data_IF_819934812803
#
_entry.id   IF_819934812803
#
_cell.length_a   1.000
_cell.length_b   1.000
_cell.length_c   1.000
_cell.angle_alpha   90.00
_cell.angle_beta   90.00
_cell.angle_gamma   90.00
#
_symmetry.space_group_name_H-M   'P 1'
#
loop_
_entity.id
_entity.type
_entity.pdbx_description
1 polymer ?
#
# COMPACT_ATOMS: atom_id res chain seq x y z
N UNK A 1 -46.05 -11.39 -13.26
CA UNK A 1 -46.12 -11.53 -14.78
C UNK A 1 -44.85 -10.45 -15.39
N UNK A 2 -44.28 -11.56 -16.23
CA UNK A 2 -43.10 -11.23 -17.10
C UNK A 2 -43.62 -10.29 -18.21
N UNK A 3 -42.82 -8.84 -17.86
CA UNK A 3 -43.29 -8.16 -18.59
C UNK A 3 -42.44 -8.39 -20.21
N UNK A 4 -42.92 -8.70 -20.94
CA UNK A 4 -42.65 -8.79 -22.59
C UNK A 4 -42.30 -7.63 -23.15
N UNK A 5 -42.18 -6.09 -22.88
CA UNK A 5 -41.78 -5.35 -23.24
C UNK A 5 -42.18 -4.32 -22.46
N UNK A 6 -41.02 -3.15 -22.67
CA UNK A 6 -40.62 -1.83 -21.93
C UNK A 6 -42.02 -0.68 -22.00
N UNK A 7 -42.22 -0.63 -23.39
CA UNK A 7 -43.27 0.25 -23.96
C UNK A 7 -44.31 1.04 -23.16
N UNK A 8 -45.59 0.49 -22.40
CA UNK A 8 -46.05 0.62 -21.48
C UNK A 8 -45.25 1.97 -20.66
N UNK A 9 -44.54 1.58 -20.22
CA UNK A 9 -43.66 2.27 -18.94
C UNK A 9 -43.04 3.26 -19.82
N UNK A 10 -42.50 3.64 -21.07
CA UNK A 10 -41.74 4.60 -22.03
C UNK A 10 -43.02 5.31 -22.21
N UNK A 11 -44.20 4.68 -22.46
CA UNK A 11 -45.61 5.82 -23.16
C UNK A 11 -45.74 6.84 -21.66
N UNK A 12 -45.38 6.20 -20.67
CA UNK A 12 -46.09 7.11 -19.44
C UNK A 12 -44.59 8.13 -18.99
N UNK A 13 -43.63 8.00 -19.40
CA UNK A 13 -42.62 9.08 -19.59
C UNK A 13 -43.24 10.46 -19.76
N UNK A 14 -43.46 9.93 -21.33
CA UNK A 14 -44.18 11.58 -22.16
C UNK A 14 -45.11 12.07 -21.71
N UNK A 15 -45.86 11.23 -20.77
CA UNK A 15 -47.41 12.16 -19.78
C UNK A 15 -47.00 12.98 -18.61
N UNK A 16 -47.98 13.79 -18.36
CA UNK A 16 -47.83 14.98 -17.74
C UNK A 16 -47.77 15.25 -16.84
N UNK A 17 -48.12 14.09 -16.11
CA UNK A 17 -48.56 13.75 -14.31
C UNK A 17 -46.78 13.33 -13.85
N UNK A 18 -46.44 13.94 -12.96
CA UNK A 18 -44.95 14.18 -12.22
C UNK A 18 -45.25 12.65 -11.29
N UNK A 19 -46.33 11.81 -11.03
CA UNK A 19 -46.35 10.82 -10.06
C UNK A 19 -46.71 9.53 -11.00
N UNK A 20 -47.01 9.30 -12.47
CA UNK A 20 -46.93 8.56 -13.32
C UNK A 20 -45.57 8.60 -13.53
N UNK A 21 -44.41 9.80 -14.24
CA UNK A 21 -43.17 9.47 -14.49
C UNK A 21 -42.36 9.44 -13.29
N UNK A 22 -42.63 9.27 -11.82
CA UNK A 22 -41.93 8.83 -10.90
C UNK A 22 -42.25 7.42 -10.47
N UNK A 23 -43.44 6.60 -11.21
CA UNK A 23 -43.91 5.35 -11.54
C UNK A 23 -43.55 4.65 -12.38
N UNK A 24 -43.20 5.45 -13.58
CA UNK A 24 -42.29 4.82 -14.67
C UNK A 24 -40.80 4.47 -14.76
N UNK A 25 -40.48 5.59 -13.94
CA UNK A 25 -38.91 5.26 -13.78
C UNK A 25 -38.56 4.36 -12.60
N UNK A 26 -39.30 3.79 -11.63
CA UNK A 26 -39.35 2.87 -10.61
C UNK A 26 -39.33 1.55 -11.25
N UNK A 27 -40.04 1.37 -12.45
CA UNK A 27 -40.31 -0.02 -12.89
C UNK A 27 -39.58 -0.08 -14.12
N UNK A 28 -38.55 1.40 -14.49
CA UNK A 28 -37.45 1.05 -15.68
C UNK A 28 -36.01 0.81 -14.48
N UNK A 29 -35.61 1.11 -13.65
CA UNK A 29 -34.92 0.90 -12.33
C UNK A 29 -34.76 -0.54 -12.38
N UNK A 30 -36.34 -1.43 -12.49
CA UNK A 30 -35.89 -2.16 -11.70
C UNK A 30 -36.14 -3.44 -13.50
N UNK A 31 -36.09 -3.20 -14.40
CA UNK A 31 -36.12 -4.11 -15.49
C UNK A 31 -34.93 -3.31 -16.61
N UNK A 32 -34.55 -2.20 -16.19
CA UNK A 32 -33.60 -1.72 -17.53
C UNK A 32 -32.76 -2.93 -17.97
N UNK A 33 -31.90 -3.93 -16.84
CA UNK A 33 -31.26 -4.65 -17.09
C UNK A 33 -31.58 -5.49 -18.40
N UNK A 34 -33.02 -5.86 -18.61
CA UNK A 34 -33.64 -6.55 -19.76
C UNK A 34 -33.92 -5.92 -21.04
N UNK A 35 -34.34 -4.44 -20.66
CA UNK A 35 -34.93 -3.63 -21.91
C UNK A 35 -34.33 -2.88 -21.97
N UNK A 36 -32.84 -2.72 -21.99
CA UNK A 36 -31.89 -1.54 -22.12
C UNK A 36 -31.71 -0.68 -23.26
N UNK A 37 -32.58 -1.51 -24.17
CA UNK A 37 -32.25 -1.34 -26.01
C UNK A 37 -33.58 -0.79 -26.19
N UNK A 38 -34.66 -1.05 -25.44
CA UNK A 38 -35.95 -0.02 -25.42
C UNK A 38 -35.47 1.40 -24.82
N UNK A 39 -35.31 1.17 -23.63
CA UNK A 39 -35.04 2.47 -23.29
C UNK A 39 -34.25 3.18 -23.34
N UNK A 40 -33.26 2.97 -24.76
CA UNK A 40 -31.61 3.69 -25.01
C UNK A 40 -32.40 4.51 -25.89
N UNK A 41 -33.33 4.41 -26.43
CA UNK A 41 -34.16 5.43 -27.62
C UNK A 41 -35.09 6.19 -26.90
N UNK A 42 -35.21 6.22 -25.78
CA UNK A 42 -35.48 7.25 -25.01
C UNK A 42 -34.78 8.08 -23.87
N UNK A 43 -33.51 7.77 -24.39
CA UNK A 43 -32.69 8.41 -23.05
C UNK A 43 -33.07 10.01 -23.22
N UNK A 44 -32.91 10.72 -24.05
CA UNK A 44 -32.66 11.94 -23.98
C UNK A 44 -34.06 12.90 -23.25
N UNK A 45 -35.34 12.39 -23.16
CA UNK A 45 -36.36 12.20 -22.24
C UNK A 45 -36.26 12.15 -20.97
N UNK A 46 -35.53 11.22 -20.63
CA UNK A 46 -35.03 11.00 -19.38
C UNK A 46 -34.09 12.02 -18.35
N UNK A 47 -32.65 12.15 -19.71
CA UNK A 47 -32.27 13.58 -19.24
C UNK A 47 -32.80 14.55 -19.31
N UNK A 48 -33.97 15.18 -20.12
CA UNK A 48 -34.16 15.93 -19.93
C UNK A 48 -35.23 16.18 -18.56
N UNK A 49 -35.63 14.84 -18.27
CA UNK A 49 -36.25 14.96 -16.60
C UNK A 49 -35.08 15.34 -15.63
N UNK A 50 -33.76 14.64 -15.47
CA UNK A 50 -32.83 15.05 -15.13
C UNK A 50 -32.25 16.89 -14.95
N UNK A 51 -32.03 17.11 -16.06
CA UNK A 51 -32.27 18.28 -16.00
C UNK A 51 -32.75 19.34 -15.59
N UNK A 52 -34.27 18.92 -15.46
CA UNK A 52 -35.55 19.68 -14.50
C UNK A 52 -35.19 19.95 -13.45
N UNK A 53 -35.15 20.76 -12.92
CA UNK A 53 -35.07 21.31 -11.45
C UNK A 53 -36.54 21.56 -10.45
N UNK A 54 -37.42 21.51 -11.19
CA UNK A 54 -38.53 20.91 -10.20
C UNK A 54 -39.17 19.87 -10.31
N UNK A 55 -38.29 18.62 -11.04
CA UNK A 55 -38.63 17.35 -10.84
C UNK A 55 -37.70 16.83 -9.54
N UNK A 56 -38.58 16.56 -8.65
CA UNK A 56 -38.16 15.83 -7.04
C UNK A 56 -37.64 14.77 -7.06
N UNK A 57 -37.25 13.83 -8.17
CA UNK A 57 -36.78 12.40 -8.02
C UNK A 57 -35.55 12.36 -8.88
N UNK A 58 -34.81 13.60 -9.29
CA UNK A 58 -34.11 13.62 -10.62
C UNK A 58 -32.52 12.73 -10.37
N UNK A 59 -32.33 12.10 -8.61
CA UNK A 59 -31.48 10.96 -8.70
C UNK A 59 -31.93 9.75 -9.04
N UNK A 60 -33.43 9.49 -9.07
CA UNK A 60 -34.11 8.21 -9.92
C UNK A 60 -33.74 8.29 -11.27
N UNK A 61 -33.81 9.40 -11.62
CA UNK A 61 -33.76 9.56 -13.04
C UNK A 61 -32.02 9.38 -13.75
N UNK A 62 -31.06 9.84 -12.85
CA UNK A 62 -30.12 9.92 -13.45
C UNK A 62 -29.55 8.28 -12.86
N UNK A 63 -30.21 7.67 -12.22
CA UNK A 63 -29.49 6.35 -11.79
C UNK A 63 -29.77 5.37 -13.14
N UNK A 64 -31.14 5.38 -13.37
CA UNK A 64 -31.72 4.76 -15.13
C UNK A 64 -30.98 5.00 -15.98
N UNK A 65 -30.53 6.59 -16.08
CA UNK A 65 -29.36 7.20 -17.38
C UNK A 65 -28.31 6.31 -17.35
N UNK A 66 -27.65 5.97 -16.14
CA UNK A 66 -26.57 5.76 -15.88
C UNK A 66 -26.68 4.00 -16.15
N UNK A 67 -27.63 3.04 -15.51
CA UNK A 67 -27.87 1.85 -15.99
C UNK A 67 -27.76 1.63 -17.41
N UNK A 68 -28.74 2.96 -18.49
CA UNK A 68 -28.52 2.37 -19.56
C UNK A 68 -26.92 3.02 -20.26
N UNK A 69 -26.22 3.82 -20.02
CA UNK A 69 -24.71 4.18 -19.88
C UNK A 69 -23.84 2.75 -19.94
N UNK A 70 -24.17 2.44 -18.94
CA UNK A 70 -23.72 1.02 -18.76
C UNK A 70 -23.65 0.46 -19.40
N UNK A 71 -24.97 -0.39 -19.87
CA UNK A 71 -25.09 -1.41 -21.20
C UNK A 71 -24.64 -0.89 -22.42
N UNK A 72 -24.40 0.17 -22.68
CA UNK A 72 -24.12 0.69 -23.78
C UNK A 72 -22.53 0.52 -23.95
N UNK A 73 -22.08 0.43 -23.13
CA UNK A 73 -20.09 0.69 -22.85
C UNK A 73 -19.97 2.04 -22.72
N UNK A 74 -20.55 2.86 -22.09
CA UNK A 74 -20.32 4.60 -22.46
C UNK A 74 -20.33 4.62 -20.80
N UNK A 75 -18.80 4.00 -20.25
CA UNK A 75 -18.60 4.55 -18.88
C UNK A 75 -18.24 5.61 -18.43
N UNK A 76 -17.64 6.35 -18.76
CA UNK A 76 -17.88 7.77 -18.66
C UNK A 76 -18.89 8.72 -18.60
N UNK A 77 -19.96 8.39 -19.41
CA UNK A 77 -21.05 9.22 -19.21
C UNK A 77 -21.52 8.20 -18.18
N UNK A 78 -21.60 7.24 -17.98
CA UNK A 78 -22.38 6.14 -17.08
C UNK A 78 -21.82 6.74 -15.41
N UNK A 79 -20.56 6.71 -15.64
CA UNK A 79 -19.93 7.33 -14.06
C UNK A 79 -20.65 8.64 -13.67
N UNK A 80 -20.50 9.63 -14.43
CA UNK A 80 -21.47 10.73 -14.36
C UNK A 80 -22.43 11.03 -14.02
N UNK A 81 -23.41 10.18 -14.25
CA UNK A 81 -25.05 10.13 -14.28
C UNK A 81 -25.08 9.17 -12.64
N UNK A 82 -24.03 7.92 -12.28
CA UNK A 82 -24.42 7.55 -11.29
C UNK A 82 -23.58 8.55 -10.08
N UNK A 83 -22.23 8.93 -10.18
CA UNK A 83 -22.22 10.27 -9.72
C UNK A 83 -23.05 11.30 -8.89
N UNK A 84 -24.93 11.73 -9.47
CA UNK A 84 -25.59 12.18 -9.96
C UNK A 84 -26.59 11.51 -8.78
N UNK A 85 -26.57 10.36 -9.04
CA UNK A 85 -27.80 9.79 -7.98
C UNK A 85 -27.74 10.08 -6.84
N UNK A 86 -26.39 10.28 -6.39
CA UNK A 86 -26.36 10.16 -4.85
C UNK A 86 -26.71 8.92 -4.02
N UNK A 87 -27.61 9.52 -3.09
CA UNK A 87 -27.72 8.04 -2.22
C UNK A 87 -29.15 7.00 -2.90
N UNK A 88 -29.65 7.43 -4.10
CA UNK A 88 -29.92 6.38 -4.96
C UNK A 88 -29.07 5.30 -5.33
N UNK A 89 -27.60 5.34 -5.01
CA UNK A 89 -26.68 4.69 -5.56
C UNK A 89 -26.21 3.83 -4.87
N UNK A 90 -26.86 2.46 -4.54
CA UNK A 90 -26.59 1.69 -3.30
C UNK A 90 -25.31 1.09 -3.62
N UNK A 91 -24.38 1.59 -2.62
CA UNK A 91 -23.12 0.46 -2.59
C UNK A 91 -22.72 -0.90 -2.27
N UNK A 92 -23.33 -1.73 -3.22
CA UNK A 92 -23.43 -3.31 -3.24
C UNK A 92 -24.26 -3.69 -2.22
N UNK A 93 -25.37 -5.12 -2.25
CA UNK A 93 -24.76 -6.35 -2.82
C UNK A 93 -25.61 -6.58 -4.08
N UNK A 94 -24.71 -6.68 -5.30
CA UNK A 94 -25.93 -8.10 -5.90
C UNK A 94 -25.96 -7.79 -7.46
N UNK A 95 -25.24 -6.38 -7.94
CA UNK A 95 -25.51 -6.42 -9.57
C UNK A 95 -23.86 -5.92 -10.06
N UNK A 96 -23.45 -6.89 -10.96
CA UNK A 96 -22.64 -6.10 -11.94
C UNK A 96 -22.52 -4.78 -12.30
N UNK A 97 -23.53 -4.27 -12.25
CA UNK A 97 -23.27 -3.38 -12.60
C UNK A 97 -22.42 -2.09 -11.70
N UNK A 98 -22.88 -2.09 -9.97
CA UNK A 98 -22.63 -1.43 -9.36
C UNK A 98 -21.15 -2.23 -9.22
N UNK A 99 -20.47 -3.57 -8.94
CA UNK A 99 -18.88 -3.62 -8.99
C UNK A 99 -18.64 -2.84 -10.02
N UNK A 100 -18.76 -3.19 -11.13
CA UNK A 100 -18.38 -2.56 -12.39
C UNK A 100 -17.87 -0.75 -12.40
N UNK A 101 -19.12 -0.11 -12.08
CA UNK A 101 -19.05 1.45 -11.27
C UNK A 101 -18.25 1.60 -10.36
N UNK A 102 -17.96 0.97 -9.58
CA UNK A 102 -17.60 1.55 -8.07
C UNK A 102 -16.01 0.49 -7.91
N UNK A 103 -15.95 -0.57 -8.30
CA UNK A 103 -14.87 -1.35 -7.97
C UNK A 103 -14.26 -1.68 -8.93
N UNK A 104 -14.35 -1.99 -10.18
CA UNK A 104 -13.45 -2.63 -11.14
C UNK A 104 -12.73 -1.55 -11.98
N UNK A 105 -13.07 -0.62 -12.60
CA UNK A 105 -12.25 0.07 -13.87
C UNK A 105 -12.56 1.62 -13.75
N UNK A 106 -13.56 2.33 -13.09
CA UNK A 106 -13.84 3.47 -13.87
C UNK A 106 -14.30 5.05 -12.93
N UNK A 107 -14.79 4.70 -11.50
CA UNK A 107 -14.69 5.59 -10.75
C UNK A 107 -13.34 5.45 -9.99
N UNK A 108 -13.21 4.09 -9.10
CA UNK A 108 -11.57 4.33 -8.84
C UNK A 108 -10.02 4.78 -9.64
N UNK A 109 -9.76 4.16 -10.97
CA UNK A 109 -8.90 4.39 -11.81
C UNK A 109 -9.47 5.65 -12.49
N UNK A 110 -10.38 6.61 -11.81
CA UNK A 110 -10.67 7.65 -12.54
C UNK A 110 -9.97 8.46 -11.61
N UNK A 111 -10.69 8.21 -10.48
CA UNK A 111 -10.09 9.12 -8.96
C UNK A 111 -8.44 8.64 -9.08
N UNK A 112 -8.12 7.57 -9.03
CA UNK A 112 -6.51 6.93 -8.66
C UNK A 112 -5.29 8.07 -9.51
N UNK A 113 -5.93 8.16 -11.50
CA UNK A 113 -5.46 8.96 -12.25
C UNK A 113 -5.49 10.01 -11.91
N UNK A 114 -6.66 10.82 -11.80
CA UNK A 114 -6.75 12.73 -11.73
C UNK A 114 -5.32 12.62 -10.12
N UNK A 115 -5.42 11.84 -9.52
CA UNK A 115 -4.47 12.32 -7.84
C UNK A 115 -3.37 12.21 -8.43
N UNK A 116 -3.04 11.33 -9.18
CA UNK A 116 -1.59 10.92 -9.43
C UNK A 116 -1.16 12.16 -10.71
N UNK A 117 -1.79 12.69 -11.37
CA UNK A 117 -1.99 13.97 -12.32
C UNK A 117 -1.77 15.36 -11.57
N UNK A 118 -2.00 15.06 -9.93
CA UNK A 118 -1.72 16.09 -9.24
C UNK A 118 -3.11 17.22 -9.50
N UNK A 119 -4.33 16.82 -10.18
CA UNK A 119 -5.44 17.74 -10.39
C UNK A 119 -5.85 18.46 -8.87
N UNK A 120 -6.05 19.18 -9.16
CA UNK A 120 -6.42 20.25 -7.30
C UNK A 120 -8.18 20.16 -7.23
N UNK A 121 -8.53 20.06 -8.45
CA UNK A 121 -10.32 20.46 -8.52
C UNK A 121 -10.73 18.45 -8.83
N UNK A 122 -10.76 18.26 -8.42
CA UNK A 122 -11.35 16.53 -8.18
C UNK A 122 -12.57 16.67 -7.71
N UNK A 123 -13.95 16.29 -8.72
CA UNK A 123 -14.90 16.52 -8.59
C UNK A 123 -15.78 15.78 -6.57
N UNK A 124 -15.86 16.72 -6.03
CA UNK A 124 -16.70 16.34 -5.08
C UNK A 124 -17.34 15.14 -4.51
N UNK A 125 -18.26 14.62 -6.06
CA UNK A 125 -19.43 13.42 -5.76
C UNK A 125 -18.13 12.27 -5.83
N UNK A 126 -17.12 12.05 -6.98
CA UNK A 126 -16.49 11.05 -6.64
C UNK A 126 -15.29 11.10 -5.46
N UNK A 127 -15.23 12.25 -4.87
CA UNK A 127 -14.56 11.93 -3.66
C UNK A 127 -15.61 11.42 -2.55
N UNK A 128 -16.82 11.55 -2.65
CA UNK A 128 -17.61 11.01 -1.46
C UNK A 128 -18.12 9.64 -1.70
N UNK A 129 -17.93 9.41 -3.31
CA UNK A 129 -18.02 7.42 -3.22
C UNK A 129 -16.85 6.90 -2.74
N UNK A 130 -15.79 7.36 -3.61
CA UNK A 130 -14.32 6.79 -2.99
C UNK A 130 -14.33 6.82 -1.06
N UNK A 131 -14.80 7.79 -0.76
CA UNK A 131 -14.90 7.64 0.90
C UNK A 131 -16.03 6.85 1.50
N UNK A 132 -17.20 6.71 1.05
CA UNK A 132 -18.00 6.15 1.48
C UNK A 132 -17.13 4.18 1.08
N UNK A 133 -16.57 4.10 -0.45
CA UNK A 133 -16.34 2.59 -0.60
C UNK A 133 -14.66 1.98 0.39
N UNK A 134 -13.38 3.18 1.01
CA UNK A 134 -13.25 2.72 2.18
C UNK A 134 -13.73 2.45 3.08
N UNK A 135 -15.01 3.57 3.58
CA UNK A 135 -15.79 3.36 4.96
C UNK A 135 -16.22 1.72 5.00
N UNK A 136 -17.10 1.25 3.33
CA UNK A 136 -17.26 0.04 3.47
C UNK A 136 -16.57 -1.14 3.31
N UNK A 137 -15.22 -1.09 3.08
CA UNK A 137 -14.33 -2.00 2.84
C UNK A 137 -13.61 -1.93 4.17
N UNK A 138 -13.82 -0.96 5.45
CA UNK A 138 -13.28 -1.26 6.81
C UNK A 138 -14.28 -1.74 7.73
N UNK A 139 -15.40 -1.38 7.08
CA UNK A 139 -16.52 -2.24 8.18
C UNK A 139 -16.57 -3.64 7.36
N UNK A 140 -16.26 -4.27 6.09
CA UNK A 140 -16.45 -5.44 5.96
C UNK A 140 -15.13 -6.32 6.08
N UNK A 141 -14.63 -5.22 6.85
CA UNK A 141 -12.88 -6.00 7.39
C UNK A 141 -11.77 -6.04 6.34
N UNK A 142 -12.23 -5.94 5.16
CA UNK A 142 -11.03 -5.76 3.86
C UNK A 142 -10.52 -4.99 4.11
N UNK A 143 -9.34 -4.86 4.84
CA UNK A 143 -8.77 -3.68 5.16
C UNK A 143 -7.07 -3.78 4.01
N UNK A 144 -7.12 -5.32 3.72
CA UNK A 144 -6.09 -5.31 2.62
C UNK A 144 -6.68 -4.33 1.61
N UNK A 145 -7.13 -4.51 1.12
CA UNK A 145 -8.29 -3.83 -0.61
C UNK A 145 -8.13 -2.51 0.18
N UNK A 146 -8.15 -1.61 1.25
CA UNK A 146 -8.42 -0.68 1.41
C UNK A 146 -7.18 0.34 1.07
N UNK A 147 -6.33 -0.64 1.65
CA UNK A 147 -5.00 -0.18 1.85
C UNK A 147 -4.08 -0.15 0.35
N UNK A 148 -4.96 -0.97 -0.30
CA UNK A 148 -4.30 -0.95 -2.34
C UNK A 148 -4.52 0.01 -2.59
N UNK A 149 -5.89 0.48 -2.29
CA UNK A 149 -6.50 1.63 -3.21
C UNK A 149 -6.20 2.77 -2.71
N UNK A 150 -5.81 2.77 -1.43
CA UNK A 150 -5.32 4.09 -0.83
C UNK A 150 -3.73 4.26 -1.35
N UNK A 151 -3.54 3.44 -1.31
CA UNK A 151 -1.55 3.69 -2.10
C UNK A 151 -1.87 3.77 -3.17
N UNK A 152 -2.59 3.05 -4.13
CA UNK A 152 -3.00 3.76 -5.35
C UNK A 152 -3.11 5.24 -5.83
N UNK A 153 -3.89 6.07 -5.18
CA UNK A 153 -4.04 7.21 -4.84
C UNK A 153 -3.75 7.83 -4.02
N UNK A 154 -2.59 7.58 -3.70
CA UNK A 154 -1.61 8.49 -2.68
C UNK A 154 -2.06 9.19 -1.57
N UNK A 155 -3.19 8.51 -0.40
CA UNK A 155 -4.04 8.59 0.29
C UNK A 155 -3.65 7.51 1.63
N UNK A 156 -2.36 8.35 1.94
CA UNK A 156 -1.31 8.32 3.21
C UNK A 156 -2.17 8.45 4.32
N UNK A 157 -3.14 8.92 4.69
CA UNK A 157 -4.45 9.14 5.82
C UNK A 157 -5.28 7.65 5.75
N UNK A 158 -5.39 7.43 4.60
CA UNK A 158 -6.26 6.15 4.74
C UNK A 158 -5.44 4.70 4.98
N UNK A 159 -4.58 4.79 4.56
CA UNK A 159 -3.39 4.04 4.64
C UNK A 159 -3.38 3.98 6.75
N UNK A 160 -2.90 5.15 7.16
CA UNK A 160 -2.86 5.13 8.88
C UNK A 160 -4.51 4.41 9.44
N UNK A 161 -5.05 5.01 8.66
CA UNK A 161 -6.54 4.67 9.34
C UNK A 161 -6.84 3.01 9.30
N UNK A 162 -6.94 2.70 8.15
CA UNK A 162 -6.54 1.24 7.60
C UNK A 162 -5.83 0.55 8.74
N UNK A 163 -4.69 0.76 9.00
CA UNK A 163 -3.91 0.15 10.06
C UNK A 163 -4.39 0.06 11.09
N UNK A 164 -4.51 1.16 12.28
CA UNK A 164 -5.52 1.38 13.30
C UNK A 164 -6.45 0.48 13.68
N UNK A 165 -6.97 0.47 12.61
CA UNK A 165 -8.62 0.25 12.73
C UNK A 165 -8.37 -1.83 12.62
N UNK A 166 -7.28 -2.01 11.91
CA UNK A 166 -7.64 -3.53 11.54
C UNK A 166 -7.67 -4.35 12.95
N UNK A 167 -7.14 -3.88 13.58
CA UNK A 167 -6.94 -4.86 14.90
C UNK A 167 -5.54 -5.61 15.09
N UNK A 168 -5.29 -6.09 13.53
CA UNK A 168 -3.54 -6.73 13.26
C UNK A 168 -2.64 -6.04 12.41
N UNK A 169 -2.36 -4.71 13.46
CA UNK A 169 -1.78 -3.62 12.64
C UNK A 169 -0.07 -4.12 12.62
N UNK A 170 0.69 -5.07 13.31
CA UNK A 170 1.66 -5.47 12.70
C UNK A 170 1.97 -6.34 11.41
N UNK A 171 1.05 -7.31 10.98
CA UNK A 171 0.18 -7.77 10.14
C UNK A 171 -0.16 -6.96 8.80
N UNK A 172 -0.56 -5.77 9.26
CA UNK A 172 -0.95 -4.76 8.40
C UNK A 172 0.48 -3.89 8.04
N UNK A 173 1.29 -3.42 8.98
CA UNK A 173 2.41 -3.11 8.80
C UNK A 173 3.23 -3.61 7.41
N UNK A 174 3.25 -4.77 7.84
CA UNK A 174 4.09 -5.75 6.94
C UNK A 174 3.56 -6.03 5.38
N UNK A 175 2.11 -5.97 5.62
CA UNK A 175 1.56 -5.65 4.16
C UNK A 175 1.39 -4.49 3.64
N UNK A 176 2.14 -3.78 4.18
CA UNK A 176 2.19 -1.81 3.55
C UNK A 176 3.61 -2.01 3.18
N UNK A 177 4.45 -2.34 3.66
CA UNK A 177 6.11 -2.20 3.71
C UNK A 177 6.03 -3.69 2.17
N UNK A 178 5.67 -4.90 2.36
CA UNK A 178 6.26 -5.34 0.80
C UNK A 178 5.02 -4.70 0.19
N UNK A 179 4.28 -4.03 -0.15
CA UNK A 179 3.70 -3.11 -1.16
C UNK A 179 4.92 -2.00 -1.42
N UNK A 180 5.20 -1.38 -0.77
CA UNK A 180 6.38 -0.42 -0.87
C UNK A 180 7.56 -0.96 -1.59
N UNK A 181 8.10 -2.10 -1.24
CA UNK A 181 9.13 -2.33 -1.12
C UNK A 181 9.03 -2.77 -3.05
N UNK A 182 8.04 -3.95 -2.77
CA UNK A 182 8.09 -4.56 -4.59
C UNK A 182 6.96 -4.33 -5.95
N UNK A 183 5.79 -3.21 -5.12
CA UNK A 183 5.11 -3.14 -6.27
C UNK A 183 4.81 -1.07 -6.41
N UNK A 184 5.28 -0.73 -5.60
CA UNK A 184 5.53 1.08 -5.87
C UNK A 184 6.61 1.46 -6.76
N UNK A 185 6.59 1.75 -7.70
CA UNK A 185 7.64 2.14 -8.56
C UNK A 185 8.03 3.76 -8.49
N UNK A 186 7.16 4.56 -7.36
CA UNK A 186 7.22 6.08 -7.63
C UNK A 186 8.26 5.90 -6.66
N UNK A 187 9.31 6.30 -6.52
CA UNK A 187 10.37 6.72 -5.37
C UNK A 187 10.30 7.83 -4.41
N UNK A 188 9.06 8.90 -4.70
CA UNK A 188 8.88 9.85 -3.53
C UNK A 188 7.82 8.73 -2.95
N UNK A 189 6.86 8.25 -3.50
CA UNK A 189 6.19 7.39 -2.95
C UNK A 189 6.35 6.37 -1.86
N UNK A 190 7.21 5.80 -2.87
CA UNK A 190 7.82 4.41 -1.62
C UNK A 190 8.27 5.32 -0.52
N UNK A 191 9.38 6.07 -0.78
CA UNK A 191 10.12 6.86 0.33
C UNK A 191 9.10 7.45 1.74
N UNK A 192 7.86 7.96 1.71
CA UNK A 192 7.24 8.25 2.43
C UNK A 192 5.83 7.31 2.67
N UNK A 193 5.78 6.38 2.01
CA UNK A 193 4.93 5.19 2.61
C UNK A 193 6.12 4.33 3.88
N UNK A 194 7.61 4.27 3.61
CA UNK A 194 8.51 3.37 4.44
C UNK A 194 8.77 4.58 5.56
N UNK A 195 8.68 6.39 5.39
CA UNK A 195 8.97 6.39 6.45
C UNK A 195 7.79 6.39 7.54
N UNK A 196 6.75 5.90 6.86
CA UNK A 196 4.82 5.63 7.68
C UNK A 196 5.18 4.94 8.55
N UNK A 197 5.85 3.56 7.72
CA UNK A 197 6.01 2.37 8.47
C UNK A 197 6.97 2.02 9.40
N UNK A 198 8.25 3.02 9.74
CA UNK A 198 9.38 3.55 10.42
C UNK A 198 8.67 3.85 11.46
N UNK A 199 7.45 5.27 11.15
CA UNK A 199 6.93 5.45 12.47
C UNK A 199 5.98 5.08 13.24
N UNK A 200 5.43 4.50 12.75
CA UNK A 200 4.36 3.21 13.03
C UNK A 200 4.98 1.82 13.67
N UNK A 201 6.18 1.65 13.45
CA UNK A 201 7.34 0.97 14.07
C UNK A 201 7.68 1.42 15.40
N UNK A 202 8.30 2.58 15.38
CA UNK A 202 8.83 3.41 16.52
C UNK A 202 8.04 4.02 17.66
N UNK A 203 6.87 3.58 16.82
CA UNK A 203 5.24 4.21 18.30
C UNK A 203 4.97 3.08 18.90
N UNK A 204 5.46 1.60 18.38
CA UNK A 204 5.32 0.05 19.34
C UNK A 204 6.22 0.05 20.23
N UNK A 205 6.03 -0.35 21.44
CA UNK A 205 6.56 -0.86 22.28
C UNK A 205 7.80 -2.17 22.35
N UNK A 206 6.98 -3.31 21.31
CA UNK A 206 7.40 -4.07 20.89
C UNK A 206 7.66 -4.25 19.21
N UNK A 207 8.34 -3.00 19.21
CA UNK A 207 8.71 -3.09 17.55
C UNK A 207 9.79 -4.15 16.89
N UNK A 208 9.60 -4.57 15.61
CA UNK A 208 10.57 -5.43 15.12
C UNK A 208 11.48 -4.28 14.37
N UNK A 209 12.72 -4.46 15.27
CA UNK A 209 13.87 -3.26 14.84
C UNK A 209 14.38 -4.17 13.56
N UNK A 210 14.34 -5.41 13.16
CA UNK A 210 14.80 -5.76 11.79
C UNK A 210 14.15 -5.53 10.70
N UNK A 211 13.07 -5.09 10.60
CA UNK A 211 12.06 -4.60 9.74
C UNK A 211 12.10 -2.86 9.93
N UNK A 212 12.70 -2.06 10.90
CA UNK A 212 13.05 -0.86 11.01
C UNK A 212 13.87 -0.80 10.13
N UNK A 213 15.42 -1.41 10.45
CA UNK A 213 16.90 -1.63 9.77
C UNK A 213 16.59 -1.78 8.30
N UNK A 214 15.76 -2.58 7.44
CA UNK A 214 15.25 -2.84 6.53
C UNK A 214 14.68 -1.87 5.59
N UNK A 215 13.95 -1.35 6.48
CA UNK A 215 13.24 0.22 5.75
C UNK A 215 14.00 1.72 5.70
N UNK A 216 15.19 1.46 6.95
CA UNK A 216 15.86 2.40 6.71
C UNK A 216 17.07 2.42 5.48
N UNK A 217 17.20 0.91 4.96
CA UNK A 217 18.27 0.80 4.05
C UNK A 217 17.99 1.13 2.94
N UNK A 218 16.34 0.84 2.57
CA UNK A 218 15.82 0.67 1.96
C UNK A 218 15.14 1.85 1.16
N UNK A 219 15.01 2.98 2.26
CA UNK A 219 14.99 4.77 2.34
C UNK A 219 16.14 5.05 1.03
N UNK A 220 17.26 4.94 1.72
CA UNK A 220 18.38 4.91 1.39
C UNK A 220 18.77 7.00 1.49
N UNK A 221 18.38 7.26 2.71
CA UNK A 221 18.48 8.51 3.26
C UNK A 221 18.88 8.54 4.53
N UNK A 222 20.37 8.70 4.16
CA UNK A 222 21.40 8.63 5.26
C UNK A 222 21.00 9.79 6.26
N UNK A 223 20.50 10.47 6.30
CA UNK A 223 20.46 11.82 7.08
C UNK A 223 19.53 11.67 8.07
N UNK A 224 17.86 11.14 7.62
CA UNK A 224 16.90 10.51 8.43
C UNK A 224 17.07 9.68 9.22
N UNK A 225 17.76 8.36 8.74
CA UNK A 225 18.70 7.63 9.27
C UNK A 225 19.48 7.70 10.78
N UNK A 226 20.36 8.89 10.23
CA UNK A 226 21.38 9.42 11.49
C UNK A 226 19.92 9.90 12.62
N UNK A 227 19.32 10.51 12.06
CA UNK A 227 18.30 11.34 13.33
C UNK A 227 17.73 9.91 14.05
N UNK A 228 16.84 9.03 13.52
CA UNK A 228 16.66 8.30 13.91
C UNK A 228 17.54 7.41 15.02
N UNK A 229 18.83 7.11 14.37
CA UNK A 229 19.20 6.58 15.50
C UNK A 229 20.14 7.16 16.53
N UNK A 230 20.45 8.65 16.71
CA UNK A 230 20.52 9.52 17.43
C UNK A 230 19.00 9.51 18.20
N UNK A 231 18.10 9.71 18.28
CA UNK A 231 16.91 9.77 18.78
C UNK A 231 17.23 8.50 19.98
N UNK A 232 16.65 7.35 19.16
CA UNK A 232 17.02 5.84 19.88
C UNK A 232 18.31 6.33 20.74
N UNK A 233 19.18 6.33 20.51
CA UNK A 233 20.23 6.61 21.23
C UNK A 233 20.64 7.00 22.35
N UNK A 234 19.91 8.19 22.33
CA UNK A 234 19.37 9.52 23.71
C UNK A 234 18.58 8.43 24.66
N UNK A 235 17.24 8.03 23.82
CA UNK A 235 16.22 7.27 24.64
C UNK A 235 16.60 6.73 26.16
N UNK A 236 15.32 6.20 26.49
CA UNK A 236 15.40 5.26 27.62
C UNK A 236 16.45 3.67 27.38
N UNK A 237 16.80 3.44 27.99
CA UNK A 237 17.61 2.19 27.90
C UNK A 237 17.26 1.11 26.99
N UNK A 238 15.84 0.45 26.94
CA UNK A 238 14.96 0.15 26.00
C UNK A 238 15.43 0.74 24.75
N UNK A 239 15.00 1.63 24.46
CA UNK A 239 15.21 2.66 23.33
C UNK A 239 17.01 2.40 22.71
N UNK A 240 17.67 2.79 23.66
CA UNK A 240 19.15 2.84 23.20
C UNK A 240 19.53 1.49 22.68
N UNK A 241 19.31 0.18 23.75
CA UNK A 241 19.21 -1.01 22.76
C UNK A 241 19.05 -1.54 21.79
N UNK A 242 17.69 -0.72 20.94
CA UNK A 242 17.06 -0.40 19.91
C UNK A 242 17.76 -0.59 18.79
N UNK A 243 17.91 0.96 19.26
CA UNK A 243 19.05 1.85 18.49
C UNK A 243 20.40 1.27 17.96
N UNK A 244 21.55 0.32 19.15
CA UNK A 244 22.46 -0.41 18.75
C UNK A 244 22.16 -1.73 17.97
N UNK A 245 20.69 -2.41 18.23
CA UNK A 245 20.38 -3.81 17.11
C UNK A 245 20.29 -2.89 15.85
N UNK A 246 19.42 -2.12 16.06
CA UNK A 246 19.32 -1.80 14.25
C UNK A 246 20.77 -1.26 13.76
N UNK A 247 21.32 -0.52 14.47
CA UNK A 247 23.05 -0.23 14.21
C UNK A 247 23.53 -1.28 13.57
N UNK A 248 23.46 -2.99 14.43
CA UNK A 248 24.02 -3.62 13.81
C UNK A 248 23.68 -4.18 12.90
N UNK A 249 22.57 -4.63 12.49
CA UNK A 249 21.60 -4.84 11.12
C UNK A 249 22.14 -3.89 10.11
N UNK A 250 22.03 -2.46 10.49
CA UNK A 250 22.63 -2.13 9.26
C UNK A 250 24.38 -2.17 8.53
N UNK A 251 25.10 -2.39 9.88
CA UNK A 251 26.68 -2.98 9.86
C UNK A 251 26.72 -4.14 8.68
N UNK A 252 25.65 -5.00 8.96
CA UNK A 252 25.56 -6.76 8.25
C UNK A 252 25.08 -6.22 6.61
N UNK A 253 23.40 -5.49 6.64
CA UNK A 253 23.01 -5.61 5.53
C UNK A 253 23.09 -4.30 4.41
N UNK A 254 23.45 -2.74 5.26
CA UNK A 254 23.44 -1.75 4.06
C UNK A 254 24.93 -1.51 3.12
N UNK A 255 24.69 -0.64 2.38
CA UNK A 255 26.25 -0.52 1.60
C UNK A 255 27.24 0.35 2.41
N UNK A 256 28.31 -0.03 2.08
CA UNK A 256 29.65 1.04 3.03
C UNK A 256 29.27 2.08 2.51
N UNK A 257 29.08 2.82 1.36
CA UNK A 257 28.73 4.02 1.03
C UNK A 257 27.80 4.52 1.76
N UNK A 258 26.75 4.36 2.27
CA UNK A 258 25.34 4.73 2.83
C UNK A 258 25.76 4.75 4.27
N UNK A 259 26.66 3.58 4.77
CA UNK A 259 26.81 3.74 6.22
C UNK A 259 28.23 4.93 6.15
N UNK A 260 28.92 5.30 5.55
CA UNK A 260 29.74 6.07 5.46
C UNK A 260 29.20 7.53 5.35
N UNK A 261 28.41 7.89 4.71
CA UNK A 261 27.40 8.48 4.54
C UNK A 261 26.53 9.38 5.93
N UNK A 262 26.21 8.03 6.77
CA UNK A 262 25.04 7.85 7.63
C UNK A 262 25.84 8.51 8.69
N UNK A 263 27.08 8.00 9.51
CA UNK A 263 28.25 8.60 10.14
C UNK A 263 28.79 9.87 9.57
N UNK A 264 29.02 10.24 8.72
CA UNK A 264 29.28 11.91 8.64
C UNK A 264 28.37 12.70 8.90
N UNK A 265 26.96 12.08 8.73
CA UNK A 265 25.92 12.40 9.63
C UNK A 265 25.70 12.44 11.24
N UNK A 266 25.97 11.89 11.81
CA UNK A 266 25.79 11.10 12.69
C UNK A 266 26.90 12.50 13.75
N UNK A 267 27.95 12.22 12.78
CA UNK A 267 29.53 13.38 13.56
C UNK A 267 28.94 14.26 13.39
N UNK A 268 28.46 14.95 12.21
CA UNK A 268 27.68 16.85 12.48
C UNK A 268 26.91 16.89 13.43
N UNK A 269 26.11 16.09 13.90
CA UNK A 269 25.20 15.88 14.72
C UNK A 269 25.42 16.44 16.07
N UNK A 270 26.06 14.94 16.74
CA UNK A 270 26.24 14.61 17.83
C UNK A 270 27.54 14.68 18.40
N UNK A 271 28.92 14.95 17.40
CA UNK A 271 30.27 14.83 17.69
C UNK A 271 30.70 13.44 16.84
N UNK A 272 32.22 13.60 17.28
CA UNK A 272 33.18 12.38 16.85
C UNK A 272 33.18 11.53 16.97
N UNK A 273 32.97 10.62 18.70
CA UNK A 273 32.96 9.50 18.75
C UNK A 273 31.70 9.31 19.47
N UNK A 274 30.71 8.27 19.03
CA UNK A 274 29.51 7.65 20.10
C UNK A 274 29.74 6.03 19.83
N UNK A 275 28.78 5.39 21.07
CA UNK A 275 29.09 3.67 20.64
C UNK A 275 28.33 3.44 19.34
N UNK A 276 27.49 4.39 18.83
CA UNK A 276 26.61 4.32 17.69
C UNK A 276 27.82 4.42 16.08
N UNK A 277 28.35 5.21 16.32
CA UNK A 277 30.13 5.07 15.22
C UNK A 277 30.53 4.03 15.28
N UNK A 278 31.25 3.67 16.58
CA UNK A 278 31.68 2.04 16.55
C UNK A 278 31.23 1.31 15.99
N UNK A 279 29.86 0.96 16.24
CA UNK A 279 28.98 -0.16 15.87
C UNK A 279 28.53 -0.08 14.20
N UNK A 280 28.46 1.18 13.57
CA UNK A 280 28.47 1.67 12.89
C UNK A 280 29.65 1.24 11.12
N UNK A 281 31.02 1.40 11.95
CA UNK A 281 32.51 1.46 11.65
C UNK A 281 32.38 -0.32 11.47
N UNK A 282 32.07 -0.71 12.44
CA UNK A 282 32.51 -2.58 12.46
C UNK A 282 33.13 -2.95 13.32
N UNK A 283 33.87 -1.71 14.39
CA UNK A 283 34.94 -1.94 15.02
C UNK A 283 34.36 -2.41 16.44
N UNK A 284 33.15 -2.81 16.51
CA UNK A 284 32.59 -3.40 18.02
C UNK A 284 31.99 -4.61 17.24
N UNK A 285 32.16 -4.75 16.30
CA UNK A 285 31.05 -5.78 15.52
C UNK A 285 32.40 -6.65 15.77
N UNK A 286 33.64 -6.98 14.75
CA UNK A 286 34.60 -7.20 14.76
C UNK A 286 35.28 -7.91 15.85
N UNK A 287 34.96 -7.26 16.93
CA UNK A 287 35.73 -7.42 18.57
C UNK A 287 34.98 -8.72 19.00
N UNK A 288 33.47 -8.53 19.05
CA UNK A 288 32.91 -9.51 19.60
C UNK A 288 33.13 -10.56 18.56
N UNK A 289 33.16 -10.77 17.13
CA UNK A 289 33.26 -11.94 16.54
C UNK A 289 34.71 -12.39 16.56
N UNK A 290 35.57 -11.72 17.04
CA UNK A 290 37.10 -12.16 17.19
C UNK A 290 37.03 -13.05 18.45
N UNK A 291 36.63 -12.40 19.40
CA UNK A 291 36.38 -12.71 21.00
C UNK A 291 35.23 -14.21 21.08
N UNK A 292 34.15 -14.42 20.24
CA UNK A 292 33.57 -15.56 19.86
C UNK A 292 34.30 -16.55 19.36
N UNK A 293 34.98 -16.28 18.09
CA UNK A 293 35.90 -17.22 17.64
C UNK A 293 36.75 -17.87 18.63
N UNK A 294 37.97 -17.22 19.20
CA UNK A 294 38.42 -17.49 20.62
C UNK A 294 38.01 -18.33 21.93
N UNK A 295 37.08 -17.91 21.86
CA UNK A 295 36.60 -18.48 23.45
C UNK A 295 35.91 -19.65 22.82
N UNK A 296 35.28 -20.32 21.74
CA UNK A 296 34.68 -21.47 21.13
C UNK A 296 35.69 -22.05 19.98
N UNK A 297 36.71 -21.79 19.74
CA UNK A 297 37.50 -22.49 19.08
C UNK A 297 37.37 -23.94 19.53
N UNK A 298 36.92 -25.06 18.12
CA UNK A 298 36.52 -26.24 18.65
C UNK A 298 37.62 -27.31 17.38
N UNK A 299 38.49 -26.22 17.13
CA UNK A 299 39.29 -26.64 15.99
C UNK A 299 39.87 -28.22 16.26
N UNK A 300 39.77 -29.38 15.72
CA UNK A 300 40.38 -30.55 16.03
C UNK A 300 41.85 -30.64 15.33
N UNK A 301 42.96 -30.22 16.22
CA UNK A 301 44.20 -30.22 15.12
C UNK A 301 44.86 -32.07 15.04
N UNK A 302 44.34 -33.25 15.00
CA UNK A 302 44.44 -34.08 15.09
C UNK A 302 43.92 -34.34 13.14
N UNK A 303 43.27 -33.61 12.96
CA UNK A 303 42.85 -33.58 11.48
C UNK A 303 43.56 -33.54 10.85
N UNK A 304 44.39 -32.38 11.07
CA UNK A 304 45.54 -31.58 10.56
C UNK A 304 46.32 -32.28 10.18
N UNK A 305 47.09 -33.49 11.74
CA UNK A 305 48.24 -34.05 11.56
C UNK A 305 47.78 -35.20 10.93
N UNK A 306 46.69 -35.49 10.66
CA UNK A 306 46.49 -36.90 10.06
C UNK A 306 46.78 -36.71 8.15
N UNK A 307 46.25 -35.32 7.78
CA UNK A 307 45.93 -34.48 6.67
C UNK A 307 47.73 -34.20 6.22
N UNK A 308 48.68 -33.54 7.21
CA UNK A 308 50.14 -33.24 7.16
C UNK A 308 50.61 -34.75 6.73
N UNK A 309 50.56 -35.63 7.53
CA UNK A 309 51.22 -37.30 7.01
C UNK A 309 50.59 -37.88 6.36
N UNK A 310 49.74 -37.62 5.32
CA UNK A 310 49.05 -38.13 4.44
C UNK A 310 49.67 -37.45 2.64
N UNK A 311 49.65 -36.16 3.09
CA UNK A 311 49.49 -35.17 2.30
C UNK A 311 51.23 -35.15 2.17
N UNK A 312 52.25 -35.98 1.39
CA UNK A 312 53.32 -35.67 1.46
C UNK A 312 54.12 -34.04 0.91
N UNK A 313 54.47 -33.53 1.76
CA UNK A 313 54.75 -31.90 1.49
C UNK A 313 55.89 -31.67 0.61
N UNK A 314 55.96 -32.87 -1.05
CA UNK A 314 56.84 -32.95 -1.96
C UNK A 314 56.56 -32.28 -3.21
N UNK A 315 55.01 -32.35 -3.14
CA UNK A 315 54.41 -31.57 -3.94
C UNK A 315 53.47 -29.98 -3.71
N UNK A 316 54.30 -28.67 -4.20
CA UNK A 316 54.08 -27.57 -3.71
C UNK A 316 51.82 -27.62 -3.84
N UNK A 317 51.65 -28.59 -4.71
CA UNK A 317 50.08 -28.55 -4.56
C UNK A 317 49.11 -28.82 -3.25
N UNK A 318 49.99 -30.23 -3.04
CA UNK A 318 49.92 -30.32 -1.74
C UNK A 318 50.25 -29.29 -0.34
N UNK A 319 51.27 -29.00 -0.56
CA UNK A 319 51.59 -28.15 0.87
C UNK A 319 50.42 -26.37 0.68
N UNK A 320 50.33 -26.34 -0.70
CA UNK A 320 49.20 -25.40 -0.63
C UNK A 320 47.69 -25.76 -0.30
N UNK A 321 47.49 -26.63 -0.75
CA UNK A 321 46.52 -27.52 -0.16
C UNK A 321 46.07 -27.34 1.66
N UNK A 322 47.29 -27.76 2.24
CA UNK A 322 47.35 -28.09 3.82
C UNK A 322 47.69 -26.92 3.87
N UNK A 323 47.60 -25.69 3.61
CA UNK A 323 48.10 -24.02 4.15
C UNK A 323 46.23 -23.74 4.16
N UNK A 324 46.09 -23.82 2.66
CA UNK A 324 44.27 -23.66 2.81
C UNK A 324 43.65 -24.17 4.06
N UNK A 325 43.57 -25.39 3.92
CA UNK A 325 42.64 -26.33 5.20
C UNK A 325 43.31 -26.17 6.30
N UNK A 326 44.49 -25.49 6.89
CA UNK A 326 44.29 -24.98 7.79
C UNK A 326 44.25 -23.31 8.07
N UNK A 327 44.74 -22.75 7.37
CA UNK A 327 43.93 -20.90 7.21
C UNK A 327 42.45 -21.06 7.44
N UNK A 328 41.67 -22.21 6.73
CA UNK A 328 39.61 -22.04 7.27
C UNK A 328 39.40 -22.46 8.39
N UNK A 329 40.03 -23.38 9.02
CA UNK A 329 39.66 -24.64 9.99
C UNK A 329 40.54 -23.33 11.35
N UNK A 330 41.16 -22.85 11.29
CA UNK A 330 41.58 -21.36 12.53
C UNK A 330 41.40 -19.94 11.80
#
# INVERSE_FOLDING_TARGET
LILSNAGPFLSLLSESDLTLRVYALKALNTYVDYFWAEVSDYLSEIEMMYEDEKFNERELAALVVSKVYFHLGAYDEALMFAMSAGANFEMGEGSEYSETMICKDVGIDRYVRERREGRVDIDVRLVKIVERMFDKCMRDGMWTHAVGIAVESLRFDVVERAIEGSGDVEGMIEYVREIAMNYVEGLEVRNKMLEMCVEMYLKRKEANYERVGECLISLGQPEKCARVLIELSEGDEDKRLIGYQIGFNLYENASRVFLNETINKIREIKGEETKMITILNGDLTGQLYLEFLYRNNKTDLNILKEMQKYLEAKSSISMNGLMFSHAFMN
#
